data_IF_303107688976
#
_entry.id   IF_303107688976
#
_cell.length_a   1.000
_cell.length_b   1.000
_cell.length_c   1.000
_cell.angle_alpha   90.00
_cell.angle_beta   90.00
_cell.angle_gamma   90.00
#
_symmetry.space_group_name_H-M   'P 1'
#
loop_
_entity.id
_entity.type
_entity.pdbx_description
1 polymer ?
#
# COMPACT_ATOMS: atom_id res chain seq x y z
N UNK A 1 -2.09 -27.40 47.47
CA UNK A 1 -2.09 -26.28 48.63
C UNK A 1 -2.43 -25.04 47.98
N UNK A 2 -3.45 -25.22 47.43
CA UNK A 2 -4.83 -23.57 47.10
C UNK A 2 -5.19 -22.85 48.39
N UNK A 3 -4.73 -21.45 48.01
CA UNK A 3 -4.92 -20.90 49.27
C UNK A 3 -5.39 -19.30 48.28
N UNK A 4 -6.34 -19.37 48.57
CA UNK A 4 -7.23 -17.91 48.11
C UNK A 4 -7.20 -16.62 48.77
N UNK A 5 -7.44 -15.44 48.49
CA UNK A 5 -8.04 -14.38 48.81
C UNK A 5 -7.47 -13.58 47.83
N UNK A 6 -8.83 -12.78 46.67
CA UNK A 6 -10.01 -12.09 47.26
C UNK A 6 -9.48 -10.51 47.79
N UNK A 7 -9.10 -9.58 46.71
CA UNK A 7 -9.38 -8.36 47.22
C UNK A 7 -9.68 -7.65 45.77
N UNK A 8 -11.45 -7.84 46.78
CA UNK A 8 -12.22 -6.27 46.23
C UNK A 8 -12.68 -5.33 47.32
N UNK A 9 -12.30 -4.09 47.31
CA UNK A 9 -12.57 -3.09 48.15
C UNK A 9 -13.18 -2.03 47.20
N UNK A 10 -14.95 -1.97 48.31
CA UNK A 10 -15.71 -0.76 47.93
C UNK A 10 -15.28 0.33 48.18
N UNK A 11 -15.33 1.32 47.20
CA UNK A 11 -15.70 2.61 47.86
C UNK A 11 -17.09 2.97 47.31
N UNK A 12 -17.70 3.98 48.26
CA UNK A 12 -18.74 4.71 47.51
C UNK A 12 -18.63 5.47 48.93
N UNK A 13 -18.80 6.77 49.08
CA UNK A 13 -19.16 7.41 49.73
C UNK A 13 -19.75 8.71 49.07
N UNK A 14 -20.92 9.39 49.63
CA UNK A 14 -22.30 10.53 49.76
C UNK A 14 -21.97 11.58 49.84
N UNK A 15 -22.67 12.07 49.51
CA UNK A 15 -23.36 13.82 50.26
C UNK A 15 -22.62 15.13 50.18
N UNK A 16 -22.98 16.19 49.67
CA UNK A 16 -24.45 16.60 49.54
C UNK A 16 -24.78 18.23 49.78
N UNK A 17 -25.03 19.40 48.82
CA UNK A 17 -25.29 20.38 48.66
C UNK A 17 -24.77 21.64 47.93
N UNK A 18 -25.19 22.57 47.19
CA UNK A 18 -26.79 23.43 47.33
C UNK A 18 -26.69 24.31 45.77
N UNK A 19 -27.66 24.57 45.64
CA UNK A 19 -27.64 25.34 44.03
C UNK A 19 -27.21 26.90 44.37
N UNK A 20 -26.75 27.46 42.82
CA UNK A 20 -27.98 28.79 42.65
C UNK A 20 -27.06 28.50 40.89
N UNK A 21 -28.41 29.36 40.47
CA UNK A 21 -28.28 29.36 39.10
C UNK A 21 -28.29 31.14 37.84
N UNK A 22 -27.71 30.40 37.12
CA UNK A 22 -27.65 31.49 35.91
C UNK A 22 -27.90 31.10 35.04
N UNK A 23 -29.37 31.77 34.12
CA UNK A 23 -29.88 31.44 32.68
C UNK A 23 -28.63 31.84 32.01
N UNK A 24 -28.05 31.49 30.79
CA UNK A 24 -27.59 31.78 29.57
C UNK A 24 -28.02 31.10 28.17
N UNK A 25 -28.97 31.51 27.47
CA UNK A 25 -29.70 30.79 26.48
C UNK A 25 -27.91 31.48 25.28
N UNK A 26 -27.58 30.29 24.79
CA UNK A 26 -26.90 30.66 23.49
C UNK A 26 -26.87 29.26 22.86
N UNK A 27 -27.54 29.60 21.44
CA UNK A 27 -26.70 28.47 20.58
C UNK A 27 -26.68 26.30 20.55
N UNK A 28 -27.59 26.53 19.51
CA UNK A 28 -28.31 24.82 18.80
C UNK A 28 -26.49 24.73 18.44
N UNK A 29 -25.63 24.14 18.36
CA UNK A 29 -24.50 23.61 17.73
C UNK A 29 -25.36 22.21 17.81
N UNK A 30 -25.63 22.03 16.19
CA UNK A 30 -25.72 20.79 15.79
C UNK A 30 -24.71 20.19 15.72
N UNK A 31 -24.32 18.88 17.06
CA UNK A 31 -22.81 18.32 16.39
C UNK A 31 -23.16 16.76 15.65
N UNK A 32 -22.59 17.48 14.51
CA UNK A 32 -22.61 16.32 13.08
C UNK A 32 -21.65 15.54 13.81
N UNK A 33 -22.21 14.38 14.17
CA UNK A 33 -20.51 13.47 14.40
C UNK A 33 -20.22 13.18 13.14
N UNK A 34 -18.69 13.46 12.52
CA UNK A 34 -18.55 13.27 11.30
C UNK A 34 -18.38 11.91 12.07
N UNK A 35 -18.11 10.78 11.06
CA UNK A 35 -17.79 9.48 11.33
C UNK A 35 -16.38 9.78 10.99
N UNK A 36 -15.60 9.14 12.30
CA UNK A 36 -13.98 9.38 11.60
C UNK A 36 -14.08 7.91 10.75
N UNK A 37 -13.51 8.23 9.62
CA UNK A 37 -13.40 7.44 8.94
C UNK A 37 -12.17 6.73 9.10
N UNK A 38 -11.63 5.63 8.91
CA UNK A 38 -10.48 4.71 9.46
C UNK A 38 -9.58 4.84 8.02
N UNK A 39 -8.29 5.31 7.89
CA UNK A 39 -7.92 5.49 6.50
C UNK A 39 -8.07 4.04 5.97
N UNK A 40 -8.95 4.00 5.04
CA UNK A 40 -9.60 2.94 4.15
C UNK A 40 -7.97 2.63 3.08
N UNK A 41 -7.79 1.48 2.83
CA UNK A 41 -6.41 0.42 2.23
C UNK A 41 -6.97 1.21 1.03
N UNK A 42 -6.32 1.76 0.29
CA UNK A 42 -7.00 2.34 -1.23
C UNK A 42 -6.67 0.93 -1.53
N UNK A 43 -7.78 0.18 -2.17
CA UNK A 43 -7.93 -1.09 -2.69
C UNK A 43 -8.84 -0.76 -3.80
N UNK A 44 -7.95 -0.16 -4.88
CA UNK A 44 -8.52 0.04 -6.50
C UNK A 44 -8.41 -1.73 -7.36
N UNK A 45 -9.39 -1.97 -6.63
CA UNK A 45 -10.31 -2.87 -7.46
C UNK A 45 -10.90 -2.71 -9.08
N UNK A 46 -9.89 -2.06 -9.53
CA UNK A 46 -9.54 -1.80 -11.45
C UNK A 46 -9.82 -2.84 -12.32
N UNK A 47 -9.91 -4.12 -11.63
CA UNK A 47 -10.42 -5.94 -12.33
C UNK A 47 -9.24 -5.67 -13.27
N UNK A 48 -7.78 -5.05 -12.94
CA UNK A 48 -6.85 -5.51 -14.13
C UNK A 48 -5.64 -6.55 -13.68
N UNK A 49 -5.50 -7.34 -14.11
CA UNK A 49 -4.59 -8.33 -14.02
C UNK A 49 -2.66 -7.74 -13.95
N UNK A 50 -2.44 -9.12 -13.06
CA UNK A 50 -1.02 -8.87 -13.44
C UNK A 50 -0.82 -10.51 -14.72
N UNK A 51 0.43 -9.70 -15.76
CA UNK A 51 0.56 -10.25 -16.53
C UNK A 51 1.48 -11.29 -16.25
N UNK A 52 1.52 -12.64 -16.73
CA UNK A 52 2.59 -13.78 -16.18
C UNK A 52 3.43 -13.76 -17.62
N UNK A 53 4.70 -13.12 -17.56
CA UNK A 53 6.03 -12.78 -18.63
C UNK A 53 6.19 -14.49 -19.26
N UNK A 54 6.38 -15.18 -20.02
CA UNK A 54 6.82 -16.15 -20.47
C UNK A 54 8.16 -16.21 -19.90
N UNK A 55 9.16 -15.66 -19.58
CA UNK A 55 10.21 -15.62 -18.87
C UNK A 55 10.29 -15.80 -17.96
N UNK A 56 9.10 -15.62 -17.02
CA UNK A 56 8.85 -16.08 -15.47
C UNK A 56 7.80 -17.21 -15.48
N UNK A 57 7.41 -17.66 -16.65
CA UNK A 57 6.10 -18.62 -16.77
C UNK A 57 6.37 -20.01 -15.62
N UNK A 58 7.73 -20.32 -15.13
CA UNK A 58 7.91 -21.44 -14.59
C UNK A 58 7.71 -20.94 -12.84
N UNK A 59 7.86 -19.71 -12.65
CA UNK A 59 8.02 -18.81 -11.45
C UNK A 59 6.93 -18.89 -10.75
N UNK A 60 6.79 -19.81 -9.11
CA UNK A 60 5.67 -19.65 -8.65
C UNK A 60 5.61 -18.72 -7.55
N UNK A 61 4.52 -17.61 -8.19
CA UNK A 61 4.41 -16.11 -7.48
C UNK A 61 3.73 -16.54 -6.13
N UNK A 62 2.94 -17.60 -5.65
CA UNK A 62 2.76 -18.17 -4.55
C UNK A 62 3.46 -18.11 -3.25
N UNK A 63 4.72 -18.62 -3.75
CA UNK A 63 6.05 -19.41 -2.91
C UNK A 63 6.86 -18.18 -2.85
N UNK A 64 7.01 -17.85 -1.50
CA UNK A 64 7.79 -16.94 -0.39
C UNK A 64 9.41 -17.50 -1.33
N UNK A 65 9.63 -18.34 -1.77
CA UNK A 65 11.28 -19.18 -2.17
C UNK A 65 11.12 -18.44 -3.51
N UNK A 66 10.32 -17.97 -4.71
CA UNK A 66 10.40 -17.45 -5.94
C UNK A 66 11.50 -16.07 -5.35
N UNK A 67 12.14 -15.95 -6.68
CA UNK A 67 12.82 -14.13 -6.80
C UNK A 67 11.89 -13.24 -6.53
N UNK A 68 10.42 -13.40 -6.90
CA UNK A 68 9.47 -12.38 -7.19
C UNK A 68 8.43 -13.26 -6.37
N UNK A 69 7.39 -12.79 -5.52
CA UNK A 69 5.94 -13.54 -5.36
C UNK A 69 5.10 -12.46 -4.80
N UNK A 70 3.41 -12.55 -4.46
CA UNK A 70 2.79 -11.58 -4.35
C UNK A 70 2.72 -11.75 -2.74
N UNK A 71 3.74 -12.22 -1.70
CA UNK A 71 3.95 -12.28 -0.52
C UNK A 71 5.05 -10.91 -0.35
N UNK A 72 5.66 -10.44 -1.49
CA UNK A 72 6.57 -9.44 -1.33
C UNK A 72 6.13 -8.54 -2.75
N UNK A 73 4.68 -7.91 -2.68
CA UNK A 73 4.61 -6.90 -3.59
C UNK A 73 3.65 -6.37 -3.16
N UNK A 74 3.12 -4.96 -3.58
CA UNK A 74 2.40 -4.17 -3.36
C UNK A 74 1.46 -3.71 -4.62
N UNK A 75 0.30 -3.07 -4.60
CA UNK A 75 -0.31 -2.67 -5.78
C UNK A 75 -0.85 -1.39 -5.47
N UNK A 76 -1.13 -0.70 -6.80
CA UNK A 76 -2.05 0.82 -6.77
C UNK A 76 -3.14 0.07 -8.18
N UNK A 77 -3.39 0.69 -8.85
CA UNK A 77 -4.85 1.23 -9.62
C UNK A 77 -4.74 0.15 -10.87
N UNK A 78 -3.09 0.98 -11.51
CA UNK A 78 -2.37 0.71 -12.61
C UNK A 78 -0.74 0.01 -12.75
N UNK A 79 -0.36 0.00 -11.19
CA UNK A 79 0.81 -0.46 -11.35
C UNK A 79 0.60 -2.16 -10.06
N UNK A 80 1.93 -3.00 -10.31
CA UNK A 80 2.19 -3.89 -9.04
C UNK A 80 3.52 -3.84 -9.18
N UNK A 81 4.15 -3.51 -7.93
CA UNK A 81 5.70 -3.55 -7.64
C UNK A 81 5.60 -4.45 -6.50
N UNK A 82 6.83 -6.17 -7.21
CA UNK A 82 7.23 -6.63 -6.88
C UNK A 82 8.48 -6.31 -5.68
N UNK A 83 8.97 -6.79 -4.67
CA UNK A 83 10.47 -6.86 -4.19
C UNK A 83 11.29 -8.26 -4.30
N UNK A 84 12.63 -8.20 -4.62
CA UNK A 84 13.03 -9.24 -4.52
C UNK A 84 13.06 -10.07 -3.46
N UNK A 85 13.48 -11.42 -3.44
CA UNK A 85 13.55 -12.32 -2.34
C UNK A 85 14.60 -12.25 -0.92
N UNK A 86 15.73 -11.08 -1.50
CA UNK A 86 17.01 -10.97 -0.23
C UNK A 86 15.80 -9.73 0.78
N UNK A 87 15.19 -9.45 0.20
CA UNK A 87 14.55 -8.15 1.16
C UNK A 87 13.84 -9.03 2.54
N UNK A 88 13.85 -10.73 2.63
CA UNK A 88 13.20 -11.54 3.32
C UNK A 88 11.65 -11.18 3.48
N UNK A 89 11.28 -11.08 4.56
CA UNK A 89 9.72 -11.16 4.81
C UNK A 89 9.54 -9.98 5.03
N UNK A 90 10.50 -8.55 5.51
CA UNK A 90 10.09 -7.39 5.87
C UNK A 90 9.66 -6.88 4.37
N UNK A 91 9.14 -5.52 4.99
CA UNK A 91 8.35 -4.42 3.51
C UNK A 91 10.10 -3.44 3.87
N UNK A 92 10.43 -3.20 2.08
CA UNK A 92 11.30 -2.14 1.82
C UNK A 92 11.57 -1.10 2.57
N UNK A 93 10.25 -0.61 3.12
CA UNK A 93 9.93 0.47 4.27
C UNK A 93 10.17 0.75 5.18
N UNK A 94 10.85 -0.63 5.62
CA UNK A 94 10.47 -0.98 7.60
C UNK A 94 12.24 -0.21 8.05
N UNK A 95 11.90 -0.14 9.43
CA UNK A 95 12.76 0.59 10.27
C UNK A 95 14.69 -0.55 10.42
N UNK A 96 13.91 -1.60 9.84
CA UNK A 96 14.85 -2.77 10.30
C UNK A 96 15.85 -3.24 9.21
N UNK A 97 15.15 -2.43 7.54
CA UNK A 97 15.73 -2.42 6.35
C UNK A 97 17.05 -1.05 6.77
N UNK A 98 18.14 -2.10 6.02
CA UNK A 98 19.28 -0.68 6.28
C UNK A 98 18.71 0.53 5.30
N UNK A 99 19.74 1.88 5.59
CA UNK A 99 19.54 2.98 4.74
C UNK A 99 19.62 2.64 3.56
N UNK A 100 20.86 2.31 2.77
CA UNK A 100 21.05 2.01 1.68
C UNK A 100 20.57 1.19 0.80
N UNK A 101 19.40 0.40 1.31
CA UNK A 101 18.62 -0.50 0.72
C UNK A 101 17.21 0.12 1.31
N UNK A 102 16.99 1.22 1.88
CA UNK A 102 15.61 1.16 2.14
C UNK A 102 14.37 1.97 1.06
N UNK A 103 13.57 1.41 0.09
CA UNK A 103 12.70 2.28 -0.29
C UNK A 103 10.80 2.65 0.06
N UNK A 104 11.29 3.77 0.15
CA UNK A 104 9.19 3.96 0.81
C UNK A 104 8.35 3.45 -0.51
N UNK A 105 7.72 2.36 -0.38
CA UNK A 105 6.98 1.49 -1.34
C UNK A 105 5.60 2.25 -1.52
N UNK A 106 4.92 2.98 -0.99
CA UNK A 106 3.96 3.66 -1.24
C UNK A 106 4.22 5.22 -2.14
N UNK A 107 5.38 5.94 -1.45
CA UNK A 107 5.87 7.01 -2.33
C UNK A 107 6.24 6.73 -3.70
N UNK A 108 6.67 5.33 -3.53
CA UNK A 108 7.14 4.81 -5.17
C UNK A 108 6.19 4.60 -6.41
N UNK A 109 4.39 3.94 -5.69
CA UNK A 109 3.86 3.60 -5.80
C UNK A 109 2.93 5.04 -6.34
N UNK A 110 2.81 5.78 -5.66
CA UNK A 110 2.08 7.06 -5.88
C UNK A 110 3.11 7.93 -6.81
N UNK A 111 4.55 8.19 -7.32
CA UNK A 111 4.89 8.62 -8.53
C UNK A 111 4.93 7.54 -9.63
N UNK A 112 4.49 6.70 -9.21
CA UNK A 112 4.24 5.27 -10.72
C UNK A 112 3.24 5.69 -11.35
N UNK A 113 1.61 6.17 -9.99
CA UNK A 113 0.79 6.69 -11.00
C UNK A 113 0.61 8.37 -11.36
N UNK A 114 1.11 8.97 -10.62
CA UNK A 114 1.80 10.00 -11.03
C UNK A 114 2.14 10.27 -12.55
N UNK A 115 2.91 9.61 -12.97
CA UNK A 115 3.73 9.00 -14.53
C UNK A 115 2.24 8.27 -15.12
N UNK A 116 1.69 7.97 -14.75
CA UNK A 116 0.63 7.14 -15.36
C UNK A 116 -0.84 8.04 -16.30
N UNK A 117 -1.02 8.58 -15.04
CA UNK A 117 -1.71 10.52 -15.57
C UNK A 117 -1.12 11.54 -16.60
N UNK A 118 0.40 11.21 -16.57
CA UNK A 118 0.96 12.17 -17.53
C UNK A 118 0.81 11.69 -18.67
N UNK A 119 1.66 9.95 -18.82
CA UNK A 119 1.88 9.92 -19.91
C UNK A 119 1.04 9.36 -20.90
N UNK A 120 -0.14 8.73 -19.98
CA UNK A 120 -1.30 7.61 -20.60
C UNK A 120 -2.54 8.61 -20.63
N UNK A 121 -2.86 9.55 -19.73
CA UNK A 121 -3.95 9.96 -19.48
C UNK A 121 -3.60 11.88 -20.28
N UNK A 122 -2.49 12.65 -20.10
CA UNK A 122 -2.36 13.67 -20.81
C UNK A 122 -1.79 13.02 -21.86
N UNK A 123 -0.40 12.69 -22.05
CA UNK A 123 0.39 12.97 -23.35
C UNK A 123 0.00 11.91 -24.54
N UNK A 124 -0.90 10.95 -23.88
CA UNK A 124 -1.97 9.90 -24.62
C UNK A 124 -0.60 9.30 -25.18
N UNK A 125 0.60 8.68 -24.87
CA UNK A 125 1.01 7.81 -24.90
C UNK A 125 1.25 6.64 -25.28
N UNK A 126 -0.14 6.32 -24.88
CA UNK A 126 -0.92 5.10 -25.01
C UNK A 126 -2.45 5.26 -25.41
N UNK A 127 -3.32 4.95 -26.40
CA UNK A 127 -4.14 5.11 -27.02
C UNK A 127 -5.32 3.95 -26.48
N UNK A 128 -5.94 4.39 -25.53
CA UNK A 128 -6.80 3.88 -24.44
C UNK A 128 -8.34 3.73 -25.32
N UNK A 129 -8.65 4.53 -26.45
CA UNK A 129 -9.46 4.36 -27.04
C UNK A 129 -9.88 3.30 -28.14
N UNK A 130 -8.81 2.41 -28.01
CA UNK A 130 -8.77 1.16 -28.75
C UNK A 130 -8.78 0.39 -27.54
N UNK A 131 -10.16 -0.61 -27.85
CA UNK A 131 -10.32 -1.89 -26.94
C UNK A 131 -9.57 -2.75 -26.99
N UNK A 132 -8.68 -2.89 -27.70
CA UNK A 132 -7.51 -3.87 -27.88
C UNK A 132 -6.07 -3.77 -26.81
N UNK A 133 -6.70 -1.93 -26.52
CA UNK A 133 -5.14 -1.71 -25.59
C UNK A 133 -4.96 -2.59 -24.46
N UNK A 134 -3.61 -3.28 -23.81
CA UNK A 134 -3.24 -3.46 -22.67
C UNK A 134 -3.83 -3.49 -21.35
N UNK A 135 -3.70 -2.04 -21.16
CA UNK A 135 -3.65 -1.44 -20.61
C UNK A 135 -5.01 -1.06 -20.06
N UNK A 136 -6.32 -1.93 -21.00
CA UNK A 136 -7.89 -2.49 -20.03
C UNK A 136 -7.59 -3.92 -19.51
N UNK A 137 -6.59 -4.50 -19.57
CA UNK A 137 -6.07 -5.55 -19.18
C UNK A 137 -5.00 -6.30 -17.87
N UNK A 138 -4.43 -5.36 -18.28
CA UNK A 138 -3.11 -5.40 -17.04
C UNK A 138 -2.80 -4.26 -16.39
N UNK A 139 -1.73 -4.87 -15.25
CA UNK A 139 -1.59 -3.88 -14.41
C UNK A 139 0.32 -3.73 -15.06
N UNK A 140 0.55 -2.58 -15.21
CA UNK A 140 2.69 -2.49 -15.48
C UNK A 140 3.03 -2.89 -14.32
N UNK A 141 4.42 -3.43 -14.53
CA UNK A 141 4.95 -3.74 -13.72
C UNK A 141 6.28 -3.25 -13.19
N UNK A 142 6.91 -3.23 -11.86
CA UNK A 142 8.03 -2.67 -11.57
C UNK A 142 8.67 -3.91 -10.52
N UNK A 143 9.84 -4.08 -10.46
CA UNK A 143 10.85 -5.07 -9.77
C UNK A 143 11.53 -4.65 -8.96
N UNK A 144 11.54 -4.22 -7.85
CA UNK A 144 12.40 -3.87 -7.07
C UNK A 144 13.74 -4.67 -6.35
N UNK A 145 14.98 -4.64 -7.21
CA UNK A 145 15.93 -5.53 -6.32
C UNK A 145 17.01 -5.03 -5.43
N UNK A 146 16.89 -5.44 -4.14
CA UNK A 146 17.95 -5.80 -3.55
C UNK A 146 19.31 -5.81 -4.18
N UNK A 147 19.86 -4.82 -4.43
CA UNK A 147 21.24 -4.91 -4.66
C UNK A 147 22.04 -3.36 -4.74
N UNK A 148 23.79 -3.65 -4.40
CA UNK A 148 24.55 -1.87 -4.58
C UNK A 148 24.61 -1.81 -5.98
N UNK A 149 24.63 -2.29 -7.15
CA UNK A 149 24.40 -1.75 -8.02
C UNK A 149 23.26 -1.28 -8.60
N UNK A 150 23.87 -0.11 -9.24
CA UNK A 150 22.59 0.78 -9.83
C UNK A 150 22.33 0.17 -10.89
N UNK A 151 20.46 0.22 -10.91
CA UNK A 151 19.86 -0.53 -12.10
C UNK A 151 18.31 0.55 -11.84
N UNK A 152 18.26 1.45 -13.28
CA UNK A 152 17.28 1.53 -13.62
C UNK A 152 16.51 1.47 -15.21
N UNK A 153 16.46 0.30 -14.83
CA UNK A 153 15.83 -0.06 -16.84
C UNK A 153 14.50 -0.36 -17.00
N UNK A 154 13.68 0.08 -18.07
CA UNK A 154 12.22 -0.35 -18.50
C UNK A 154 12.20 -1.06 -19.93
N UNK A 155 11.24 -1.54 -19.95
CA UNK A 155 11.17 -2.20 -21.23
C UNK A 155 9.81 -3.48 -21.26
N UNK A 156 9.52 -3.80 -22.53
CA UNK A 156 7.96 -4.36 -22.28
C UNK A 156 8.23 -6.23 -21.89
N UNK A 157 7.28 -6.74 -21.76
CA UNK A 157 6.83 -8.43 -21.28
C UNK A 157 6.71 -8.81 -22.72
N UNK A 158 7.09 -9.23 -23.54
CA UNK A 158 6.45 -10.23 -24.58
C UNK A 158 5.34 -9.14 -25.81
N UNK A 159 6.03 -7.97 -25.68
CA UNK A 159 5.42 -6.77 -26.49
C UNK A 159 3.89 -6.79 -25.81
N UNK A 160 3.77 -7.00 -24.49
CA UNK A 160 2.30 -7.05 -23.87
C UNK A 160 2.53 -5.43 -22.69
N UNK A 161 2.92 -5.70 -21.70
CA UNK A 161 2.77 -4.62 -20.84
C UNK A 161 4.02 -4.25 -20.59
N UNK A 162 4.18 -2.79 -20.13
CA UNK A 162 5.29 -2.11 -19.68
C UNK A 162 6.13 -2.57 -18.02
N UNK A 163 6.85 -2.36 -18.33
CA UNK A 163 7.88 -2.93 -16.63
C UNK A 163 9.71 -1.86 -16.79
N UNK A 164 9.49 -2.07 -15.36
CA UNK A 164 10.63 -1.22 -14.56
C UNK A 164 11.55 -1.80 -13.77
N UNK A 165 12.77 -2.21 -14.13
CA UNK A 165 13.70 -3.10 -13.09
C UNK A 165 14.55 -1.72 -11.95
N UNK A 166 14.30 -1.65 -10.49
CA UNK A 166 15.31 -0.70 -10.15
C UNK A 166 15.75 -0.95 -9.09
N UNK A 167 17.13 -0.36 -8.55
CA UNK A 167 17.54 -0.86 -7.53
C UNK A 167 17.35 0.36 -6.30
N UNK A 168 17.58 0.06 -5.53
CA UNK A 168 17.71 1.24 -4.11
C UNK A 168 18.31 2.63 -4.75
N UNK A 169 19.65 2.54 -4.88
CA UNK A 169 20.57 3.09 -5.82
C UNK A 169 20.25 4.19 -6.58
N UNK A 170 19.12 4.30 -7.05
CA UNK A 170 18.62 4.96 -8.53
C UNK A 170 17.75 5.89 -7.75
#
# INVERSE_FOLDING_TARGET
>A
MINKNHYLSVYKCLLFCLALGSASLISCKKNKDIPKEDPKPLTTETGLKIYKPKDMANMDWNSEESQFCYARSKQSDHYIIFWSKEYGKVNPSDASVPDKYRVDIDAMLSKAEGFYQMNVNQLKFADLSLSTSNLHKYKMMIFLYHQDDWLATGSGYDDVIGSLWVSPAA
#
